data_IF_864391690940
#
_entry.id   IF_864391690940
#
_cell.length_a   1.000
_cell.length_b   1.000
_cell.length_c   1.000
_cell.angle_alpha   90.00
_cell.angle_beta   90.00
_cell.angle_gamma   90.00
#
_symmetry.space_group_name_H-M   'P 1'
#
loop_
_entity.id
_entity.type
_entity.pdbx_description
1 polymer ?
#
# COMPACT_ATOMS: atom_id res chain seq x y z
N UNK A 1 -16.22 -16.05 -4.29
CA UNK A 1 -16.12 -14.35 -5.16
C UNK A 1 -15.35 -13.85 -4.24
N UNK A 2 -14.29 -13.17 -4.69
CA UNK A 2 -13.27 -12.58 -3.10
C UNK A 2 -13.88 -11.14 -3.31
N UNK A 3 -14.34 -10.79 -1.99
CA UNK A 3 -15.28 -9.54 -1.92
C UNK A 3 -13.69 -8.47 -1.57
N UNK A 4 -13.24 -7.91 -2.36
CA UNK A 4 -12.61 -7.00 -2.42
C UNK A 4 -12.99 -5.78 -1.92
N UNK A 5 -12.50 -5.31 -0.56
CA UNK A 5 -13.05 -3.68 -0.25
C UNK A 5 -12.03 -2.60 -0.66
N UNK A 6 -10.49 -3.20 -0.81
CA UNK A 6 -9.86 -1.81 -1.46
C UNK A 6 -8.96 -2.43 -2.39
N UNK A 7 -8.27 -2.04 -3.43
CA UNK A 7 -7.45 -2.73 -4.51
C UNK A 7 -6.50 -1.18 -4.85
N UNK A 8 -5.40 -1.35 -4.98
CA UNK A 8 -4.53 -0.48 -5.41
C UNK A 8 -3.85 -1.25 -6.18
N UNK A 9 -3.30 -0.90 -7.48
CA UNK A 9 -2.44 -1.09 -8.45
C UNK A 9 -1.59 -0.41 -9.07
N UNK A 10 -0.16 -0.53 -9.00
CA UNK A 10 1.03 -0.35 -9.65
C UNK A 10 1.38 1.20 -8.67
N UNK A 11 1.00 1.70 -7.69
CA UNK A 11 0.88 2.52 -6.97
C UNK A 11 2.52 3.59 -6.50
N UNK A 12 2.64 4.20 -7.43
CA UNK A 12 4.15 5.39 -7.18
C UNK A 12 3.57 6.97 -6.08
N UNK A 13 4.24 6.94 -5.65
CA UNK A 13 4.17 7.91 -4.77
C UNK A 13 5.31 9.06 -4.46
N UNK A 14 5.15 10.26 -4.79
CA UNK A 14 6.75 10.63 -4.71
C UNK A 14 6.33 11.94 -4.08
N UNK A 15 7.81 12.18 -3.27
CA UNK A 15 7.73 13.87 -2.81
C UNK A 15 8.91 14.48 -3.32
N UNK A 16 9.18 15.90 -3.42
CA UNK A 16 10.54 16.51 -3.85
C UNK A 16 11.88 15.71 -2.62
N UNK A 17 12.49 15.00 -3.94
CA UNK A 17 13.82 14.27 -3.60
C UNK A 17 13.94 12.76 -2.86
N UNK A 18 12.54 12.81 -2.90
CA UNK A 18 11.96 11.13 -2.55
C UNK A 18 10.93 9.89 -3.24
N UNK A 19 10.90 8.95 -3.57
CA UNK A 19 10.09 8.37 -4.37
C UNK A 19 9.67 7.38 -2.75
N UNK A 20 8.14 7.39 -2.16
CA UNK A 20 8.04 7.24 -1.02
C UNK A 20 7.42 5.92 -1.25
N UNK A 21 6.75 5.28 -2.61
CA UNK A 21 5.91 4.14 -2.89
C UNK A 21 6.84 4.20 -4.50
N UNK A 22 7.34 2.87 -4.76
CA UNK A 22 7.61 2.45 -5.95
C UNK A 22 6.63 1.36 -6.53
N UNK A 23 5.79 1.10 -7.77
CA UNK A 23 4.85 0.59 -8.03
C UNK A 23 3.95 -0.75 -7.18
N UNK A 24 3.94 0.22 -6.42
CA UNK A 24 3.20 -1.07 -5.08
C UNK A 24 2.28 -1.51 -5.49
N UNK A 25 1.64 -2.83 -4.90
CA UNK A 25 0.38 -3.29 -4.83
C UNK A 25 -0.35 -3.60 -3.79
N UNK A 26 -1.95 -3.57 -3.47
CA UNK A 26 -2.62 -3.89 -2.22
C UNK A 26 -3.75 -4.48 -2.67
N UNK A 27 -4.41 -5.57 -2.31
CA UNK A 27 -5.77 -5.92 -1.88
C UNK A 27 -5.74 -6.30 -0.48
N UNK A 28 -7.46 -5.81 -0.27
CA UNK A 28 -7.93 -5.93 0.99
C UNK A 28 -9.46 -6.74 0.32
N UNK A 29 -9.35 -7.70 1.32
CA UNK A 29 -10.78 -8.82 1.33
C UNK A 29 -11.86 -8.06 2.42
N UNK A 30 -13.24 -7.93 2.34
CA UNK A 30 -14.32 -8.04 3.59
C UNK A 30 -13.57 -8.49 4.96
N UNK A 31 -13.75 -7.97 6.05
CA UNK A 31 -13.42 -9.04 7.21
C UNK A 31 -12.20 -9.09 7.46
N UNK A 32 -11.40 -8.27 6.85
CA UNK A 32 -9.69 -9.00 7.15
C UNK A 32 -9.13 -7.62 7.80
N UNK A 33 -8.04 -8.17 8.25
CA UNK A 33 -7.23 -6.72 9.28
C UNK A 33 -6.01 -7.26 8.78
N UNK A 34 -5.51 -6.19 7.93
CA UNK A 34 -3.74 -5.98 7.46
C UNK A 34 -3.28 -5.32 8.07
N UNK A 35 -1.74 -5.68 8.64
CA UNK A 35 -0.87 -4.32 9.34
C UNK A 35 0.58 -4.37 8.13
N UNK A 36 0.43 -2.94 7.72
CA UNK A 36 1.75 -2.53 7.24
C UNK A 36 2.77 -2.53 8.41
N UNK A 37 3.60 -3.08 8.05
CA UNK A 37 5.31 -3.38 8.81
C UNK A 37 6.41 -2.63 8.41
N UNK A 38 7.19 -2.12 9.06
CA UNK A 38 8.95 -1.93 8.25
C UNK A 38 8.85 -0.95 9.35
N UNK A 39 10.34 -0.06 8.84
CA UNK A 39 11.20 0.67 9.78
C UNK A 39 10.72 2.55 9.25
N UNK A 40 10.76 3.42 10.24
CA UNK A 40 10.40 4.61 9.61
C UNK A 40 11.10 4.85 8.49
N UNK A 41 10.16 5.77 7.92
CA UNK A 41 10.71 6.02 6.19
C UNK A 41 10.24 4.89 5.14
N UNK A 42 9.84 3.95 5.65
CA UNK A 42 9.84 2.99 4.50
C UNK A 42 8.56 3.13 3.63
N UNK A 43 7.41 4.02 4.28
CA UNK A 43 6.27 4.37 3.14
C UNK A 43 5.03 3.80 3.39
N UNK A 44 4.88 3.63 4.79
CA UNK A 44 3.65 2.79 5.55
C UNK A 44 2.67 4.04 5.67
N UNK A 45 2.66 5.33 5.81
CA UNK A 45 2.26 6.46 5.56
C UNK A 45 1.50 7.48 4.45
#
# INVERSE_FOLDING_TARGET
MKDIILEMKEITKEFPGVKALDNVNLQVERGEIHALVGENGAGKS
#
